data_IF_858117224208
#
_entry.id   IF_858117224208
#
_cell.length_a   1.000
_cell.length_b   1.000
_cell.length_c   1.000
_cell.angle_alpha   90.00
_cell.angle_beta   90.00
_cell.angle_gamma   90.00
#
_symmetry.space_group_name_H-M   'P 1'
#
loop_
_entity.id
_entity.type
_entity.pdbx_description
1 polymer ?
#
# COMPACT_ATOMS: atom_id res chain seq x y z
N UNK A 1 14.77 -3.09 -3.79
CA UNK A 1 13.21 -4.24 -5.08
C UNK A 1 12.29 -4.42 -3.89
N UNK A 2 11.11 -4.97 -4.45
CA UNK A 2 9.64 -5.17 -3.04
C UNK A 2 10.16 -6.13 -2.45
N UNK A 3 9.44 -6.49 -1.35
CA UNK A 3 9.67 -8.00 -0.64
C UNK A 3 8.98 -8.77 -1.38
N UNK A 4 9.04 -9.88 -0.95
CA UNK A 4 8.16 -11.13 -1.35
C UNK A 4 6.93 -10.77 -1.06
N UNK A 5 6.05 -11.38 -2.11
CA UNK A 5 4.46 -11.21 -1.58
C UNK A 5 3.71 -12.62 -0.64
N UNK A 6 3.07 -12.21 0.57
CA UNK A 6 3.11 -12.63 1.41
C UNK A 6 2.35 -14.31 0.74
N UNK A 7 2.87 -15.39 1.88
CA UNK A 7 2.48 -16.72 0.92
C UNK A 7 0.83 -17.01 1.54
N UNK A 8 0.41 -16.60 2.86
CA UNK A 8 -0.64 -16.41 3.82
C UNK A 8 -1.76 -15.39 4.04
N UNK A 9 -2.60 -15.13 4.41
CA UNK A 9 -3.08 -14.06 4.84
C UNK A 9 -2.88 -14.19 6.32
N UNK A 10 -2.31 -12.88 6.95
CA UNK A 10 -2.08 -12.20 8.55
C UNK A 10 -3.47 -13.06 9.09
N UNK A 11 -3.63 -13.09 10.53
CA UNK A 11 -4.49 -13.18 11.19
C UNK A 11 -5.36 -11.49 11.54
N UNK A 12 -6.39 -11.71 11.47
CA UNK A 12 -6.96 -10.30 11.07
C UNK A 12 -7.89 -10.07 11.93
N UNK A 13 -8.48 -11.53 12.66
CA UNK A 13 -9.51 -11.78 14.15
C UNK A 13 -9.28 -12.06 15.13
N UNK A 14 -7.63 -11.58 15.50
CA UNK A 14 -6.95 -11.79 16.61
C UNK A 14 -6.50 -10.68 17.75
N UNK A 15 -7.32 -9.60 17.98
CA UNK A 15 -6.77 -8.34 18.30
C UNK A 15 -6.06 -8.55 19.93
N UNK A 16 -5.32 -8.03 19.52
CA UNK A 16 -4.28 -8.05 21.17
C UNK A 16 -4.82 -6.66 21.79
N UNK A 17 -5.75 -6.83 23.25
CA UNK A 17 -6.17 -5.98 24.15
C UNK A 17 -4.50 -5.15 25.05
N UNK A 18 -4.68 -4.02 24.79
CA UNK A 18 -3.53 -3.31 25.69
C UNK A 18 -4.01 -1.86 25.91
N UNK A 19 -2.89 -1.33 27.02
CA UNK A 19 -3.37 0.15 27.10
C UNK A 19 -3.36 1.11 25.83
N UNK A 20 -3.99 2.27 26.15
CA UNK A 20 -4.70 3.31 24.96
C UNK A 20 -3.27 3.60 24.55
N UNK A 21 -2.73 3.60 23.42
CA UNK A 21 -1.97 4.86 22.96
C UNK A 21 -2.30 6.21 23.08
N UNK A 22 -1.53 6.93 23.40
CA UNK A 22 -1.48 8.25 24.22
C UNK A 22 -1.88 9.04 23.16
N UNK A 23 -1.23 8.86 21.42
CA UNK A 23 -1.30 9.72 20.59
C UNK A 23 -2.18 9.04 19.48
N UNK A 24 -2.50 9.73 18.45
CA UNK A 24 -3.18 8.94 17.31
C UNK A 24 -2.11 9.03 15.83
N UNK A 25 -1.08 10.08 16.13
CA UNK A 25 -0.11 10.54 14.77
C UNK A 25 0.89 10.63 15.51
N UNK A 26 2.14 10.71 14.69
CA UNK A 26 3.63 11.05 14.91
C UNK A 26 4.65 9.53 14.38
N UNK A 27 5.70 10.43 14.69
CA UNK A 27 6.64 9.51 13.97
C UNK A 27 6.31 8.11 13.46
N UNK A 28 5.96 7.22 14.85
CA UNK A 28 5.62 5.93 14.58
C UNK A 28 5.21 5.74 13.30
N UNK A 29 3.93 6.72 13.27
CA UNK A 29 2.84 6.53 12.12
C UNK A 29 3.77 6.88 10.34
N UNK A 30 4.19 7.71 10.59
CA UNK A 30 5.63 8.18 9.41
C UNK A 30 6.44 6.68 9.18
N UNK A 31 6.84 6.16 9.98
CA UNK A 31 8.03 5.10 9.73
C UNK A 31 7.33 3.88 9.72
N UNK A 32 5.91 3.49 9.69
CA UNK A 32 4.75 2.28 9.16
C UNK A 32 4.45 2.72 7.93
N UNK A 33 4.31 3.88 7.63
CA UNK A 33 4.10 4.27 6.24
C UNK A 33 5.46 4.03 5.24
N UNK A 34 6.39 4.50 5.68
CA UNK A 34 7.78 4.52 4.58
C UNK A 34 8.03 3.03 4.83
N UNK A 35 7.86 2.31 5.83
CA UNK A 35 8.30 0.72 5.67
C UNK A 35 7.33 0.31 4.91
N UNK A 36 6.21 0.20 4.77
CA UNK A 36 4.96 -0.69 4.04
C UNK A 36 5.66 -0.05 2.48
N UNK A 37 5.81 1.26 2.17
CA UNK A 37 6.01 1.78 1.00
C UNK A 37 7.21 1.51 0.33
N UNK A 38 8.40 1.50 0.96
CA UNK A 38 9.36 0.91 0.78
C UNK A 38 9.41 -1.08 0.43
N UNK A 39 8.62 -1.15 1.25
CA UNK A 39 8.46 -2.78 0.66
C UNK A 39 7.51 -3.36 -0.27
N UNK A 40 6.90 -2.28 -0.90
CA UNK A 40 5.82 -2.31 -1.83
C UNK A 40 6.79 -1.94 -3.37
N UNK A 41 7.26 -0.41 -2.99
CA UNK A 41 7.97 0.20 -3.94
C UNK A 41 9.38 0.03 -3.84
N UNK A 42 10.27 -0.10 -3.36
CA UNK A 42 11.54 -0.03 -2.90
C UNK A 42 11.63 1.81 -2.69
N UNK A 43 12.93 1.60 -2.52
CA UNK A 43 13.58 3.36 -1.92
C UNK A 43 13.06 4.12 -2.90
N UNK A 44 13.51 4.28 -4.43
CA UNK A 44 13.60 5.08 -4.86
C UNK A 44 12.31 5.11 -5.64
N UNK A 45 11.43 4.39 -5.87
CA UNK A 45 10.12 4.72 -6.37
C UNK A 45 8.81 5.21 -5.08
N UNK A 46 9.26 4.53 -3.81
CA UNK A 46 8.86 5.32 -2.81
C UNK A 46 8.83 6.96 -2.60
N UNK A 47 10.31 7.19 -2.49
CA UNK A 47 10.37 9.13 -2.55
C UNK A 47 9.76 9.47 -3.50
N UNK A 48 9.98 9.29 -4.90
CA UNK A 48 9.57 10.09 -6.68
C UNK A 48 7.82 9.91 -6.22
N UNK A 49 7.45 8.29 -6.28
CA UNK A 49 5.82 8.57 -5.84
C UNK A 49 5.45 9.46 -5.24
N UNK A 50 5.90 9.15 -3.52
CA UNK A 50 4.92 9.82 -2.26
C UNK A 50 5.05 11.17 -2.29
N UNK A 51 6.04 11.88 -2.95
CA UNK A 51 6.08 13.50 -3.20
C UNK A 51 5.59 13.50 -4.57
N UNK A 52 4.96 13.15 -5.05
CA UNK A 52 3.80 13.38 -6.32
C UNK A 52 2.85 13.11 -5.66
N UNK A 53 1.97 12.41 -4.73
CA UNK A 53 1.07 12.31 -4.26
C UNK A 53 -0.11 13.75 -3.60
N UNK A 54 -1.04 14.01 -4.20
CA UNK A 54 -2.24 15.19 -3.39
C UNK A 54 -1.18 16.33 -4.22
N UNK A 55 -0.36 16.82 -5.07
CA UNK A 55 0.41 17.50 -5.66
C UNK A 55 0.19 18.53 -6.97
N UNK A 56 -0.03 19.51 -6.67
CA UNK A 56 -0.18 20.18 -8.38
C UNK A 56 0.08 19.46 -9.88
N UNK A 57 1.61 19.41 -9.92
CA UNK A 57 2.02 18.19 -11.09
C UNK A 57 2.18 17.01 -10.70
N UNK A 58 1.66 16.34 -9.90
CA UNK A 58 1.23 14.86 -9.27
C UNK A 58 0.15 14.49 -9.76
N UNK A 59 -0.31 13.63 -8.93
CA UNK A 59 -1.54 12.98 -8.71
C UNK A 59 -2.55 12.88 -7.75
N UNK A 60 -3.68 12.72 -7.73
CA UNK A 60 -4.77 12.45 -6.28
C UNK A 60 -4.29 11.00 -5.95
N UNK A 61 -4.61 10.92 -4.63
CA UNK A 61 -4.68 9.51 -4.21
C UNK A 61 -6.05 9.53 -4.45
N UNK A 62 -6.34 7.93 -4.75
CA UNK A 62 -7.70 7.17 -5.20
C UNK A 62 -8.71 6.82 -3.78
N UNK A 63 -8.05 7.18 -3.13
CA UNK A 63 -9.13 6.36 -1.53
C UNK A 63 -9.70 7.30 -0.31
N UNK A 64 -9.26 8.98 -0.97
CA UNK A 64 -9.81 9.61 -0.33
C UNK A 64 -10.05 11.17 -0.69
N UNK A 65 -10.99 11.80 -0.17
CA UNK A 65 -10.70 13.49 -0.85
C UNK A 65 -9.93 14.36 0.05
N UNK A 66 -9.10 14.26 -0.68
CA UNK A 66 -7.84 15.23 0.29
C UNK A 66 -7.97 16.58 -0.04
N UNK A 67 -7.64 17.35 0.53
CA UNK A 67 -7.71 18.74 0.96
C UNK A 67 -7.16 19.68 -0.41
N UNK A 68 -7.11 20.50 -1.27
CA UNK A 68 -6.44 20.99 -1.75
C UNK A 68 -6.38 22.59 -1.70
N UNK A 69 -5.37 23.06 -1.13
CA UNK A 69 -5.01 23.99 -0.84
C UNK A 69 -4.34 24.70 -1.40
N UNK A 70 -4.10 26.25 -2.17
CA UNK A 70 -2.96 26.86 -2.62
C UNK A 70 -1.46 26.62 -2.44
N UNK A 71 -1.26 26.46 -1.24
CA UNK A 71 0.07 26.18 -0.86
C UNK A 71 0.23 24.47 -0.19
N UNK A 72 1.09 24.07 -0.76
CA UNK A 72 0.86 22.30 -0.63
C UNK A 72 2.04 22.31 0.37
N UNK A 73 1.92 21.31 1.08
CA UNK A 73 3.21 20.52 2.28
C UNK A 73 3.61 19.27 1.06
N UNK A 74 5.13 19.09 1.30
CA UNK A 74 5.66 17.89 0.78
C UNK A 74 5.41 16.73 1.02
N UNK A 75 4.25 16.74 1.92
CA UNK A 75 3.84 15.34 2.17
C UNK A 75 2.19 15.57 2.12
N UNK A 76 1.10 15.36 1.22
CA UNK A 76 0.19 16.15 1.14
C UNK A 76 -0.84 14.42 1.55
N UNK A 77 -0.97 13.63 2.31
CA UNK A 77 -1.56 12.40 2.39
C UNK A 77 -1.47 11.79 3.98
N UNK A 78 -2.53 10.63 3.90
CA UNK A 78 -2.79 9.95 5.26
C UNK A 78 -1.96 8.81 4.93
N UNK A 79 -1.84 7.88 6.29
CA UNK A 79 -0.93 6.93 6.35
C UNK A 79 -1.66 5.95 5.06
N UNK A 80 -2.83 5.99 4.71
CA UNK A 80 -3.70 4.91 4.45
C UNK A 80 -3.66 5.38 2.77
N UNK A 81 -4.02 6.97 2.70
CA UNK A 81 -3.77 7.02 1.46
C UNK A 81 -2.10 6.34 0.95
N UNK A 82 -1.64 6.51 1.60
CA UNK A 82 0.08 6.36 1.10
C UNK A 82 0.44 4.51 0.96
N UNK A 83 -0.55 3.51 1.52
CA UNK A 83 -0.28 2.67 1.63
C UNK A 83 -1.24 1.98 0.66
N UNK A 84 -2.67 2.57 0.28
CA UNK A 84 -3.12 2.36 -1.18
C UNK A 84 -2.50 2.82 -1.97
N UNK A 85 -1.51 4.10 -2.44
CA UNK A 85 -0.70 4.15 -3.59
C UNK A 85 0.05 3.05 -3.67
N UNK A 86 0.93 2.83 -2.66
CA UNK A 86 2.16 1.73 -2.49
C UNK A 86 2.02 0.46 -2.82
N UNK A 87 0.61 -0.01 -2.60
CA UNK A 87 -0.48 -1.19 -3.28
C UNK A 87 -0.38 -1.16 -5.02
N UNK A 88 -0.99 0.32 -5.09
CA UNK A 88 -1.05 0.50 -6.97
C UNK A 88 0.71 0.64 -7.13
N UNK A 89 1.38 1.11 -6.80
CA UNK A 89 2.77 1.31 -7.27
C UNK A 89 3.74 0.25 -7.16
N UNK A 90 3.28 -0.79 -6.78
CA UNK A 90 4.04 -1.99 -6.07
C UNK A 90 5.15 -2.06 -7.48
N UNK A 91 6.35 -2.55 -7.02
CA UNK A 91 7.44 -3.40 -8.04
C UNK A 91 6.67 -5.20 -8.01
N UNK A 92 6.19 -5.44 -7.66
CA UNK A 92 5.42 -7.23 -7.58
C UNK A 92 4.73 -7.19 -9.14
N UNK A 93 4.90 -8.03 -9.66
CA UNK A 93 4.05 -8.56 -10.75
C UNK A 93 3.64 -9.86 -10.52
N UNK A 94 1.89 -9.76 -11.33
CA UNK A 94 1.56 -11.55 -11.39
C UNK A 94 1.23 -11.02 -13.32
N UNK A 95 2.10 -12.78 -13.30
CA UNK A 95 2.11 -13.23 -14.30
C UNK A 95 0.97 -14.26 -15.07
N UNK A 96 1.00 -14.62 -15.91
CA UNK A 96 0.42 -15.62 -16.35
C UNK A 96 0.43 -17.27 -15.46
N UNK A 97 1.80 -17.37 -15.49
CA UNK A 97 2.23 -18.07 -14.51
C UNK A 97 1.64 -18.59 -13.19
N UNK A 98 1.08 -17.26 -12.79
CA UNK A 98 0.05 -16.65 -11.12
C UNK A 98 -0.86 -18.05 -11.22
N UNK A 99 -1.88 -17.13 -12.45
CA UNK A 99 -2.85 -18.02 -12.66
C UNK A 99 -3.27 -19.46 -13.00
N UNK A 100 -1.99 -19.85 -13.33
CA UNK A 100 -1.20 -21.03 -14.02
C UNK A 100 -1.57 -22.13 -12.72
N UNK A 101 -0.89 -21.42 -11.27
CA UNK A 101 -0.75 -22.27 -10.16
C UNK A 101 -1.90 -21.84 -9.28
N UNK A 102 -2.67 -20.64 -9.62
CA UNK A 102 -3.72 -20.49 -8.69
C UNK A 102 -5.09 -20.18 -9.68
N UNK A 103 -6.10 -21.40 -9.58
CA UNK A 103 -7.10 -21.58 -10.00
C UNK A 103 -8.19 -20.32 -9.09
N UNK A 104 -8.81 -20.08 -10.18
CA UNK A 104 -10.17 -19.40 -9.67
C UNK A 104 -10.95 -19.62 -8.52
N UNK A 105 -10.96 -20.93 -8.12
CA UNK A 105 -11.71 -21.49 -7.08
C UNK A 105 -10.85 -21.26 -5.57
N UNK A 106 -9.27 -21.05 -5.91
CA UNK A 106 -8.51 -20.89 -4.84
C UNK A 106 -8.33 -19.52 -4.34
N UNK A 107 -8.42 -18.58 -5.09
CA UNK A 107 -8.48 -17.31 -5.14
C UNK A 107 -9.55 -16.64 -4.87
N UNK A 108 -11.01 -17.19 -4.98
CA UNK A 108 -12.20 -16.77 -4.47
C UNK A 108 -12.20 -16.78 -2.80
N UNK A 109 -11.57 -17.93 -2.25
CA UNK A 109 -11.32 -18.36 -1.02
C UNK A 109 -10.11 -17.27 0.03
N UNK A 110 -9.55 -16.37 -0.66
CA UNK A 110 -8.05 -15.44 -0.14
C UNK A 110 -9.13 -14.54 0.09
N UNK A 111 -8.87 -13.90 1.04
CA UNK A 111 -8.94 -12.34 1.41
C UNK A 111 -8.51 -11.38 0.48
N UNK A 112 -8.83 -9.95 0.28
CA UNK A 112 -8.58 -9.23 -0.32
C UNK A 112 -7.74 -8.41 0.00
N UNK A 113 -7.03 -8.52 1.62
CA UNK A 113 -5.01 -8.22 1.57
C UNK A 113 -4.60 -9.14 0.66
N UNK A 114 -4.64 -10.40 1.25
CA UNK A 114 -3.64 -11.45 0.34
C UNK A 114 -3.69 -11.33 -1.52
N UNK A 115 -5.03 -10.70 -2.04
CA UNK A 115 -5.22 -10.71 -3.77
C UNK A 115 -3.97 -9.50 -3.82
N UNK A 116 -4.79 -8.48 -2.76
CA UNK A 116 -4.11 -6.76 -3.07
C UNK A 116 -2.36 -6.96 -2.88
N UNK A 117 -1.93 -8.13 -2.10
CA UNK A 117 -0.33 -8.15 -2.18
C UNK A 117 0.37 -9.17 -2.88
N UNK A 118 -0.43 -9.58 -4.22
CA UNK A 118 0.34 -10.27 -5.07
C UNK A 118 0.83 -9.68 -5.71
N UNK A 119 0.79 -8.49 -6.35
CA UNK A 119 0.91 -7.68 -7.30
C UNK A 119 0.37 -6.95 -8.38
N UNK A 120 0.68 -6.65 -9.50
CA UNK A 120 0.34 -5.85 -10.53
C UNK A 120 -0.09 -6.79 -12.03
N UNK A 121 -1.39 -6.99 -12.01
CA UNK A 121 -1.67 -7.88 -13.66
C UNK A 121 -0.58 -7.30 -14.64
N UNK A 122 -0.09 -8.24 -15.42
CA UNK A 122 0.56 -8.07 -17.01
C UNK A 122 0.47 -7.95 -17.77
N UNK A 123 -0.90 -9.24 -17.97
CA UNK A 123 -2.11 -8.95 -18.92
C UNK A 123 -3.03 -9.07 -18.60
N UNK A 124 -4.18 -8.53 -19.55
CA UNK A 124 -5.42 -8.31 -19.34
C UNK A 124 -6.48 -9.93 -19.37
#
# INVERSE_FOLDING_TARGET
MASKPPKSDPVQDAPQVVEPKRAAAGLPAIGHTLRIAQQQMGVKRTALTLLRVNQKDGFDCPGCAWPEPEHRHAAEFCENGAKAVAEEATLRRVTPDFFAAHPVTDLHGRSGYWLGQQGRLTRP
#
